data_IF_875902429394
#
_entry.id   IF_875902429394
#
_cell.length_a   1.000
_cell.length_b   1.000
_cell.length_c   1.000
_cell.angle_alpha   90.00
_cell.angle_beta   90.00
_cell.angle_gamma   90.00
#
_symmetry.space_group_name_H-M   'P 1'
#
loop_
_entity.id
_entity.type
_entity.pdbx_description
1 polymer ?
#
# COMPACT_ATOMS: atom_id res chain seq x y z
N UNK A 1 -2.15 3.64 -35.13
CA UNK A 1 -1.03 3.29 -34.66
C UNK A 1 -0.61 4.73 -33.88
N UNK A 2 -1.19 5.62 -32.45
CA UNK A 2 -0.65 7.01 -32.37
C UNK A 2 0.63 6.52 -30.96
N UNK A 3 1.64 6.75 -31.58
CA UNK A 3 2.95 7.00 -31.01
C UNK A 3 2.77 8.08 -30.05
N UNK A 4 2.44 7.60 -28.61
CA UNK A 4 2.34 8.19 -27.65
C UNK A 4 3.91 8.99 -27.63
N UNK A 5 3.81 10.49 -27.93
CA UNK A 5 5.26 11.12 -27.64
C UNK A 5 5.35 10.80 -25.94
N UNK A 6 6.04 9.94 -25.41
CA UNK A 6 6.47 9.92 -24.22
C UNK A 6 6.95 11.08 -23.78
N UNK A 7 6.28 12.01 -23.01
CA UNK A 7 6.35 13.33 -22.09
C UNK A 7 7.74 13.08 -21.39
N UNK A 8 9.55 12.99 -22.01
CA UNK A 8 10.10 12.66 -21.30
C UNK A 8 10.04 13.16 -19.56
N UNK A 9 9.76 12.53 -18.92
CA UNK A 9 9.84 13.01 -17.58
C UNK A 9 10.70 13.34 -17.08
N UNK A 10 11.14 14.19 -15.77
CA UNK A 10 12.63 14.38 -15.45
C UNK A 10 13.10 13.36 -14.74
N UNK A 11 12.28 12.44 -14.13
CA UNK A 11 12.08 10.76 -13.69
C UNK A 11 13.14 10.20 -14.04
N UNK A 12 12.52 9.59 -15.79
CA UNK A 12 13.02 9.28 -16.76
C UNK A 12 14.78 9.51 -17.32
N UNK A 13 15.19 10.62 -17.09
CA UNK A 13 16.68 10.99 -17.13
C UNK A 13 17.91 10.64 -15.90
N UNK A 14 16.87 10.11 -15.05
CA UNK A 14 17.86 9.48 -13.53
C UNK A 14 18.26 8.29 -14.37
N UNK A 15 19.32 7.55 -14.13
CA UNK A 15 19.81 6.48 -14.79
C UNK A 15 19.54 5.30 -13.72
N UNK A 16 19.49 5.73 -11.92
CA UNK A 16 18.80 4.60 -11.39
C UNK A 16 17.20 3.96 -11.83
N UNK A 17 16.62 5.16 -11.95
CA UNK A 17 15.27 4.81 -12.68
C UNK A 17 15.13 4.13 -13.28
N UNK A 18 16.14 4.16 -14.76
CA UNK A 18 16.01 3.75 -15.92
C UNK A 18 17.03 2.07 -16.14
N UNK A 19 17.68 2.20 -14.91
CA UNK A 19 17.67 0.72 -14.40
C UNK A 19 17.05 -0.18 -13.51
N UNK A 20 16.19 0.65 -12.89
CA UNK A 20 15.19 -0.12 -11.69
C UNK A 20 14.11 -0.49 -12.63
N UNK A 21 13.66 -0.14 -13.54
CA UNK A 21 12.65 -0.10 -14.46
C UNK A 21 13.01 -1.16 -15.94
N UNK A 22 14.79 -1.68 -16.00
CA UNK A 22 15.09 -2.26 -16.92
C UNK A 22 14.61 -4.13 -16.58
N UNK A 23 14.12 -4.61 -17.33
CA UNK A 23 13.45 -5.80 -17.01
C UNK A 23 15.03 -6.83 -17.31
N UNK A 24 15.80 -6.32 -18.25
CA UNK A 24 16.40 -7.42 -19.17
C UNK A 24 17.98 -7.01 -18.00
N UNK A 25 18.24 -5.81 -17.38
CA UNK A 25 19.27 -5.71 -16.12
C UNK A 25 19.15 -6.41 -15.26
N UNK A 26 20.57 -7.11 -14.68
CA UNK A 26 20.79 -8.10 -14.04
C UNK A 26 21.98 -7.00 -12.82
N UNK A 27 21.50 -6.79 -11.54
CA UNK A 27 22.58 -6.13 -10.54
C UNK A 27 23.87 -6.74 -11.09
N UNK A 28 25.06 -5.77 -11.86
CA UNK A 28 26.60 -6.60 -11.78
C UNK A 28 27.23 -6.86 -10.46
N UNK A 29 26.47 -6.50 -9.36
CA UNK A 29 27.20 -6.48 -7.95
C UNK A 29 26.56 -8.34 -7.39
N UNK A 30 24.92 -8.71 -8.03
CA UNK A 30 24.74 -10.04 -7.37
C UNK A 30 23.91 -10.50 -8.16
N UNK A 31 23.54 -9.78 -9.36
CA UNK A 31 22.55 -10.50 -10.47
C UNK A 31 21.43 -10.44 -10.57
N UNK A 32 20.47 -9.79 -9.31
CA UNK A 32 19.24 -9.27 -8.93
C UNK A 32 18.81 -8.52 -10.00
N UNK A 33 17.19 -8.66 -10.31
CA UNK A 33 16.53 -8.14 -11.29
C UNK A 33 15.86 -7.12 -10.52
N UNK A 34 15.18 -5.79 -10.95
CA UNK A 34 13.67 -5.54 -10.52
C UNK A 34 12.67 -4.97 -11.33
N UNK A 35 11.91 -5.32 -11.35
CA UNK A 35 10.67 -4.95 -12.17
C UNK A 35 9.80 -3.78 -12.30
N UNK A 36 10.43 -2.87 -11.87
CA UNK A 36 10.13 -1.22 -11.49
C UNK A 36 9.39 -1.50 -9.87
N UNK A 37 8.55 -0.31 -9.91
CA UNK A 37 7.87 -0.28 -8.69
C UNK A 37 6.98 -1.45 -7.79
N UNK A 38 7.37 -1.87 -6.53
CA UNK A 38 6.46 -3.13 -6.02
C UNK A 38 6.04 -2.66 -4.64
N UNK A 39 4.80 -2.89 -4.84
CA UNK A 39 4.01 -2.52 -2.80
C UNK A 39 4.24 -3.47 -2.20
N UNK A 40 4.32 -2.29 -0.93
CA UNK A 40 4.70 -2.89 0.80
C UNK A 40 3.03 -3.20 1.01
N UNK A 41 2.93 -4.89 1.73
CA UNK A 41 1.98 -5.23 2.04
C UNK A 41 2.28 -5.89 3.62
N UNK A 42 1.19 -5.98 4.30
CA UNK A 42 0.87 -6.01 5.69
C UNK A 42 -0.04 -7.03 5.37
N UNK A 43 0.36 -8.36 6.41
CA UNK A 43 -0.15 -9.80 6.63
C UNK A 43 -1.64 -9.53 7.86
N UNK A 44 -1.30 -8.53 8.57
CA UNK A 44 -2.12 -8.79 9.42
C UNK A 44 -2.31 -7.01 9.88
N UNK A 45 -3.37 -6.69 10.48
CA UNK A 45 -3.43 -5.11 11.82
C UNK A 45 -2.45 -5.19 12.57
N UNK A 46 -1.66 -4.74 13.41
CA UNK A 46 -0.40 -4.93 14.26
C UNK A 46 -1.20 -5.11 15.40
N UNK A 47 -2.36 -4.67 15.67
CA UNK A 47 -2.93 -5.14 16.89
C UNK A 47 -3.59 -7.04 16.90
N UNK A 48 -2.89 -7.18 15.96
CA UNK A 48 -3.68 -9.08 15.77
C UNK A 48 -2.38 -9.61 17.21
N UNK A 49 -2.82 -10.33 18.31
CA UNK A 49 -1.97 -10.71 18.94
C UNK A 49 -1.54 -12.51 18.34
N UNK A 50 -2.09 -13.16 17.42
CA UNK A 50 -1.91 -14.83 17.48
C UNK A 50 -0.91 -14.76 16.34
N UNK A 51 -0.58 -15.79 15.89
CA UNK A 51 -0.52 -16.54 15.30
C UNK A 51 -0.62 -15.63 13.55
N UNK A 52 0.72 -16.20 12.99
CA UNK A 52 0.49 -15.36 11.47
C UNK A 52 -0.53 -16.33 10.34
N UNK A 53 -1.29 -15.50 9.87
CA UNK A 53 -1.90 -16.37 9.21
C UNK A 53 -1.28 -17.48 8.36
N UNK A 54 -1.81 -18.54 7.62
CA UNK A 54 -1.17 -19.61 6.77
C UNK A 54 -1.76 -18.67 5.53
N UNK A 55 -0.46 -19.20 4.22
CA UNK A 55 -0.56 -18.73 3.44
C UNK A 55 -1.60 -18.74 2.48
N UNK A 56 -2.80 -18.17 2.17
CA UNK A 56 -4.26 -18.59 1.55
C UNK A 56 -4.96 -18.45 1.93
N UNK A 57 -5.21 -19.15 3.56
CA UNK A 57 -6.22 -19.35 4.74
C UNK A 57 -6.65 -18.08 5.73
N UNK A 58 -7.19 -18.47 6.62
CA UNK A 58 -7.87 -17.44 7.69
C UNK A 58 -7.53 -18.37 8.98
N UNK A 59 -7.37 -17.77 10.35
CA UNK A 59 -7.55 -18.09 11.10
C UNK A 59 -8.80 -17.19 11.52
N UNK A 60 -9.16 -18.44 12.93
CA UNK A 60 -9.66 -17.79 14.28
C UNK A 60 -9.47 -18.19 15.23
N UNK A 61 -9.56 -17.93 16.20
CA UNK A 61 -8.73 -18.45 17.22
C UNK A 61 -9.89 -16.93 18.70
N UNK A 62 -10.15 -17.70 19.59
CA UNK A 62 -10.59 -17.00 20.79
C UNK A 62 -11.72 -15.51 20.78
N UNK A 63 -12.35 -15.94 19.62
CA UNK A 63 -13.29 -14.75 18.98
C UNK A 63 -12.82 -14.14 17.63
N UNK A 64 -11.21 -14.34 17.70
CA UNK A 64 -10.58 -13.12 16.90
C UNK A 64 -10.44 -13.98 15.28
N UNK A 65 -10.48 -13.07 14.13
CA UNK A 65 -10.26 -13.53 12.88
C UNK A 65 -9.63 -12.53 12.54
N UNK A 66 -8.62 -13.72 11.06
CA UNK A 66 -8.12 -12.49 10.46
C UNK A 66 -8.37 -13.53 8.67
N UNK A 67 -8.35 -12.83 7.52
CA UNK A 67 -9.01 -13.55 6.48
C UNK A 67 -7.97 -12.48 5.44
N UNK A 68 -7.55 -12.66 4.47
CA UNK A 68 -7.74 -12.30 3.44
C UNK A 68 -7.97 -10.30 3.25
N UNK A 69 -8.92 -10.00 3.51
CA UNK A 69 -9.15 -8.73 3.13
C UNK A 69 -9.97 -7.89 4.48
N UNK A 70 -10.45 -8.60 5.72
CA UNK A 70 -10.81 -8.67 6.35
C UNK A 70 -10.50 -9.15 8.01
N UNK A 71 -10.36 -8.50 9.30
CA UNK A 71 -10.11 -9.06 10.60
C UNK A 71 -10.94 -8.53 11.46
N UNK A 72 -10.99 -9.24 12.64
CA UNK A 72 -11.97 -8.74 13.97
C UNK A 72 -10.61 -9.16 14.66
N UNK A 73 -10.76 -8.30 15.66
CA UNK A 73 -9.25 -8.48 17.03
C UNK A 73 -10.10 -7.66 17.99
N UNK A 74 -10.19 -8.55 19.40
CA UNK A 74 -11.06 -8.02 20.70
C UNK A 74 -11.92 -7.04 20.31
N UNK A 75 -13.09 -7.57 19.41
CA UNK A 75 -14.54 -6.64 18.78
C UNK A 75 -14.19 -5.71 18.17
N UNK A 76 -12.82 -5.38 17.80
CA UNK A 76 -12.47 -4.11 16.88
C UNK A 76 -12.72 -4.96 15.12
N UNK A 77 -13.02 -4.03 13.90
CA UNK A 77 -13.26 -4.48 13.25
C UNK A 77 -12.11 -3.50 11.87
N UNK A 78 -11.36 -4.05 11.13
CA UNK A 78 -10.21 -4.18 10.49
C UNK A 78 -11.10 -4.45 8.55
N UNK A 79 -10.32 -3.55 7.75
CA UNK A 79 -10.17 -3.73 6.18
C UNK A 79 -9.31 -3.25 6.13
N UNK A 80 -8.83 -4.32 4.90
CA UNK A 80 -7.26 -4.24 4.32
C UNK A 80 -7.37 -3.31 2.84
N UNK A 81 -6.76 -2.61 2.81
CA UNK A 81 -6.69 -1.77 1.73
C UNK A 81 -5.48 -1.13 0.70
N UNK A 82 -6.05 -0.10 -0.36
CA UNK A 82 -4.76 -0.03 -0.93
C UNK A 82 -4.75 1.77 -0.19
N UNK A 83 -3.36 2.43 0.09
CA UNK A 83 -3.16 3.54 0.11
C UNK A 83 -2.20 3.90 -0.98
N UNK A 84 -2.31 4.62 -1.71
CA UNK A 84 -1.64 5.15 -3.08
C UNK A 84 -0.52 6.23 -2.47
N UNK A 85 0.48 6.24 -3.31
CA UNK A 85 1.53 7.50 -2.85
C UNK A 85 1.78 7.56 -4.05
N UNK A 86 1.23 8.48 -5.36
CA UNK A 86 1.98 8.89 -6.08
C UNK A 86 3.59 9.39 -6.24
N UNK A 87 4.15 8.74 -7.84
CA UNK A 87 5.30 9.02 -7.80
C UNK A 87 5.98 10.07 -9.01
N UNK A 88 6.60 11.31 -8.39
CA UNK A 88 6.31 12.56 -8.98
C UNK A 88 7.54 12.70 -10.08
N UNK A 89 6.86 12.82 -11.28
CA UNK A 89 7.09 12.76 -12.31
C UNK A 89 7.17 11.04 -13.42
N UNK A 90 6.49 10.38 -12.70
CA UNK A 90 5.87 9.26 -13.69
C UNK A 90 4.09 9.43 -13.47
N UNK A 91 3.41 8.17 -14.15
CA UNK A 91 1.61 8.08 -13.66
C UNK A 91 1.60 6.94 -12.92
N UNK A 92 3.14 6.31 -12.48
CA UNK A 92 2.80 5.07 -11.40
C UNK A 92 2.80 5.96 -10.37
N UNK A 93 2.17 4.67 -9.33
CA UNK A 93 2.28 5.19 -8.00
C UNK A 93 2.90 3.84 -7.34
N UNK A 94 3.65 3.94 -5.77
CA UNK A 94 3.63 3.13 -5.00
C UNK A 94 2.46 2.53 -4.22
N UNK A 95 2.13 1.77 -3.62
CA UNK A 95 0.93 1.39 -2.99
C UNK A 95 1.29 0.61 -1.71
N UNK A 96 1.34 1.26 -0.32
CA UNK A 96 0.98 0.56 0.50
C UNK A 96 -0.05 -0.55 0.14
N UNK A 97 -0.49 -1.62 1.54
CA UNK A 97 -1.80 -2.66 1.60
C UNK A 97 -1.84 -2.96 2.77
N UNK A 98 -2.01 -1.43 3.92
CA UNK A 98 -2.11 -1.89 5.10
C UNK A 98 -3.30 -2.24 5.85
N UNK A 99 -3.66 -2.46 6.37
CA UNK A 99 -4.50 -2.59 7.25
C UNK A 99 -5.59 -1.17 8.28
N UNK A 100 -6.77 -0.59 8.20
CA UNK A 100 -7.70 0.11 8.41
C UNK A 100 -8.25 0.01 9.83
N UNK A 101 -8.45 0.28 11.13
CA UNK A 101 -9.62 0.15 12.04
C UNK A 101 -10.67 1.13 11.60
N UNK A 102 -11.95 0.59 11.50
CA UNK A 102 -13.40 0.81 11.14
C UNK A 102 -14.80 0.80 11.76
N UNK A 103 -15.37 1.51 12.02
CA UNK A 103 -16.61 1.33 12.54
C UNK A 103 -17.78 -0.05 11.99
N UNK A 104 -18.08 -1.21 12.96
CA UNK A 104 -18.64 -1.74 12.72
C UNK A 104 -19.55 -1.69 11.54
N UNK A 105 -19.99 -0.48 11.62
CA UNK A 105 -21.21 -0.28 10.64
C UNK A 105 -20.67 0.04 9.38
N UNK A 106 -19.86 0.32 9.46
CA UNK A 106 -18.65 0.52 7.87
C UNK A 106 -18.13 -0.88 7.65
N UNK A 107 -17.59 -1.65 8.47
CA UNK A 107 -16.99 -2.86 8.07
C UNK A 107 -18.45 -4.13 7.32
N UNK A 108 -19.15 -3.67 7.62
CA UNK A 108 -20.71 -4.63 7.90
C UNK A 108 -21.54 -3.46 6.18
N UNK A 109 -21.06 -2.69 6.09
CA UNK A 109 -21.49 -1.91 4.41
C UNK A 109 -20.43 -2.54 3.62
N UNK A 110 -19.07 -2.24 3.90
CA UNK A 110 -18.10 -2.94 2.60
C UNK A 110 -18.37 -4.41 2.48
N UNK A 111 -18.40 -5.30 3.52
CA UNK A 111 -18.90 -6.51 2.77
C UNK A 111 -19.92 -6.62 2.00
N UNK A 112 -21.16 -5.90 2.50
CA UNK A 112 -22.23 -6.15 1.66
C UNK A 112 -21.88 -5.72 0.35
N UNK A 113 -21.61 -4.53 0.08
CA UNK A 113 -21.13 -3.90 -0.88
C UNK A 113 -19.96 -5.21 -2.34
N UNK A 114 -19.24 -5.87 -1.57
CA UNK A 114 -18.52 -6.69 -2.14
C UNK A 114 -19.23 -7.78 -1.99
N UNK A 115 -20.16 -8.18 -1.50
CA UNK A 115 -20.83 -9.62 -1.98
C UNK A 115 -22.22 -9.28 -2.93
N UNK A 116 -22.88 -8.18 -2.72
CA UNK A 116 -23.56 -7.48 -3.66
C UNK A 116 -23.62 -5.78 -4.20
N UNK A 117 -22.56 -5.77 -5.38
CA UNK A 117 -22.30 -4.53 -5.56
C UNK A 117 -23.55 -3.56 -5.87
N UNK A 118 -24.78 -3.82 -6.27
CA UNK A 118 -25.58 -2.92 -6.00
C UNK A 118 -25.99 -2.29 -4.27
N UNK A 119 -25.36 -2.77 -3.26
CA UNK A 119 -24.96 -2.04 -2.28
C UNK A 119 -24.25 -1.03 -1.86
N UNK A 120 -24.73 0.88 -1.77
CA UNK A 120 -23.52 1.35 -1.75
C UNK A 120 -23.06 1.60 -0.58
N UNK A 121 -21.56 1.87 -0.78
CA UNK A 121 -20.86 1.93 0.43
C UNK A 121 -20.28 3.34 0.91
N UNK A 122 -20.87 4.34 1.51
CA UNK A 122 -20.82 5.61 2.09
C UNK A 122 -19.50 5.48 2.25
N UNK A 123 -18.19 6.83 1.94
CA UNK A 123 -17.26 7.24 2.54
C UNK A 123 -17.34 6.96 4.06
N UNK A 124 -16.45 6.42 4.79
CA UNK A 124 -16.10 6.36 6.22
C UNK A 124 -14.98 6.83 6.78
N UNK A 125 -15.00 7.24 8.29
CA UNK A 125 -13.97 7.33 8.97
C UNK A 125 -13.33 6.05 9.27
N UNK A 126 -11.78 6.38 9.57
CA UNK A 126 -11.09 4.79 10.10
C UNK A 126 -9.89 5.53 10.69
N UNK A 127 -8.83 4.54 11.37
CA UNK A 127 -7.57 4.62 11.91
C UNK A 127 -6.70 3.80 10.99
N UNK A 128 -5.37 4.09 10.58
CA UNK A 128 -4.38 3.86 10.53
C UNK A 128 -4.12 2.43 11.47
N UNK A 129 -4.22 0.91 10.96
CA UNK A 129 -3.50 0.16 11.84
C UNK A 129 -2.61 -0.83 11.63
N UNK A 130 -1.49 -0.09 10.93
CA UNK A 130 -0.01 -0.43 10.76
C UNK A 130 1.00 0.30 11.11
N UNK A 131 2.14 0.22 11.32
CA UNK A 131 2.99 1.21 11.06
C UNK A 131 4.16 0.57 9.92
N UNK A 132 3.85 2.51 9.10
CA UNK A 132 4.32 1.97 8.03
C UNK A 132 5.74 2.64 7.95
N UNK A 133 6.78 1.83 7.16
CA UNK A 133 7.92 1.88 6.83
C UNK A 133 7.86 3.62 6.75
N UNK A 134 9.15 4.56 7.24
CA UNK A 134 9.38 5.72 6.42
C UNK A 134 7.93 6.55 7.07
N UNK A 135 6.99 6.37 7.55
CA UNK A 135 6.01 6.94 8.84
C UNK A 135 5.87 6.37 10.08
N UNK A 136 6.90 5.91 10.74
CA UNK A 136 6.89 5.72 12.02
C UNK A 136 6.16 6.68 12.88
N UNK A 137 6.15 7.13 12.63
CA UNK A 137 5.70 8.51 14.40
C UNK A 137 4.16 8.74 13.47
N UNK A 138 3.69 8.04 12.59
CA UNK A 138 2.31 8.39 11.39
C UNK A 138 1.52 7.03 12.38
N UNK A 139 1.21 6.85 14.07
CA UNK A 139 0.58 5.72 15.16
C UNK A 139 -0.79 6.56 14.96
N UNK A 140 -1.76 5.97 14.74
CA UNK A 140 -3.31 6.53 15.46
C UNK A 140 -3.38 7.80 14.36
N UNK A 141 -2.72 7.73 12.60
CA UNK A 141 -2.76 8.25 11.48
C UNK A 141 -5.18 8.28 10.89
N UNK A 142 -5.50 9.42 10.99
CA UNK A 142 -7.31 9.53 10.57
C UNK A 142 -6.85 8.93 8.68
N UNK A 143 -8.05 8.14 8.92
CA UNK A 143 -8.19 8.03 7.19
C UNK A 143 -9.81 8.10 6.92
N UNK A 144 -9.69 8.56 5.80
CA UNK A 144 -11.21 7.90 4.94
C UNK A 144 -10.96 6.85 4.08
N UNK A 145 -11.92 6.02 4.50
CA UNK A 145 -12.11 4.59 3.73
C UNK A 145 -13.20 4.94 2.24
N UNK A 146 -12.94 4.51 1.02
CA UNK A 146 -13.61 4.44 0.33
C UNK A 146 -14.12 3.36 -0.55
N UNK A 147 -14.79 2.84 -1.58
CA UNK A 147 -14.92 1.64 -2.11
C UNK A 147 -15.29 2.26 -3.90
N UNK A 148 -14.50 2.34 -4.71
CA UNK A 148 -14.30 3.29 -5.83
C UNK A 148 -15.56 1.69 -7.10
N UNK A 149 -15.01 0.81 -6.92
CA UNK A 149 -15.30 -0.57 -7.48
C UNK A 149 -15.18 -1.43 -6.23
N UNK A 150 -16.74 -2.15 -6.13
CA UNK A 150 -16.58 -3.22 -4.88
C UNK A 150 -16.38 -4.51 -5.41
N UNK A 151 -15.44 -4.39 -6.56
CA UNK A 151 -14.45 -5.85 -7.75
C UNK A 151 -13.00 -5.35 -6.50
N UNK A 152 -12.97 -3.95 -6.13
CA UNK A 152 -11.37 -3.75 -5.93
C UNK A 152 -11.39 -3.72 -4.36
N UNK A 153 -10.44 -3.68 -3.94
CA UNK A 153 -9.56 -3.25 -2.36
C UNK A 153 -10.18 -2.31 -2.19
N UNK A 154 -10.85 -1.79 -1.27
CA UNK A 154 -10.99 -0.25 -0.46
C UNK A 154 -9.82 0.88 -0.46
N UNK A 155 -9.76 2.07 -1.01
CA UNK A 155 -8.88 2.66 -0.95
C UNK A 155 -8.87 3.59 0.22
N UNK A 156 -7.41 3.94 0.48
CA UNK A 156 -7.34 4.75 1.94
C UNK A 156 -6.87 6.27 1.77
N UNK A 157 -7.35 7.16 1.85
CA UNK A 157 -6.90 8.19 1.94
C UNK A 157 -6.85 8.49 3.39
N UNK A 158 -5.21 9.12 4.26
CA UNK A 158 -4.71 10.10 5.05
C UNK A 158 -5.23 11.48 5.08
N UNK A 159 -6.14 11.47 6.35
CA UNK A 159 -6.82 13.35 6.41
C UNK A 159 -5.51 14.34 6.82
N UNK A 160 -5.02 13.44 7.25
CA UNK A 160 -3.12 14.99 7.91
C UNK A 160 -2.29 14.08 8.10
N UNK A 161 -1.53 14.63 8.78
CA UNK A 161 0.20 14.61 8.45
C UNK A 161 0.61 14.31 7.24
N UNK A 162 2.05 13.71 7.71
CA UNK A 162 3.02 13.51 6.30
C UNK A 162 2.48 12.53 5.45
N UNK A 163 1.51 10.89 6.03
CA UNK A 163 1.20 10.88 4.97
C UNK A 163 0.14 11.27 3.89
N UNK A 164 -0.77 12.36 4.43
CA UNK A 164 -1.29 13.01 3.96
C UNK A 164 -1.26 13.83 3.02
N UNK A 165 0.14 14.47 3.17
CA UNK A 165 0.80 15.30 2.43
C UNK A 165 1.65 14.69 1.36
N UNK A 166 2.74 12.89 1.69
CA UNK A 166 2.65 12.46 1.04
C UNK A 166 1.78 11.99 -0.74
N UNK A 167 0.85 11.85 -0.18
CA UNK A 167 -0.71 11.17 -1.51
C UNK A 167 -0.91 12.82 -1.90
N UNK A 168 -0.72 13.92 -1.48
CA UNK A 168 -1.19 14.91 -1.83
C UNK A 168 -0.11 15.75 -3.11
N UNK A 169 1.21 15.43 -2.19
CA UNK A 169 1.79 16.01 -3.07
C UNK A 169 2.98 14.58 -4.04
N UNK A 170 2.66 13.83 -3.80
CA UNK A 170 3.61 12.27 -4.77
C UNK A 170 5.06 12.29 -3.93
N UNK A 171 5.08 11.10 -4.37
CA UNK A 171 7.11 11.07 -3.66
C UNK A 171 7.98 10.90 -5.07
N UNK A 172 9.16 11.70 -4.14
CA UNK A 172 9.73 11.59 -5.05
C UNK A 172 10.88 10.36 -5.34
N UNK A 173 11.65 9.57 -6.37
CA UNK A 173 12.13 8.54 -6.64
C UNK A 173 13.38 8.05 -5.18
N UNK A 174 14.26 9.42 -4.57
CA UNK A 174 14.39 8.96 -3.49
C UNK A 174 13.80 8.52 -2.21
N UNK A 175 12.66 9.35 -1.93
CA UNK A 175 11.84 8.86 -0.81
C UNK A 175 11.70 7.14 -0.98
N UNK A 176 10.92 6.68 -2.31
CA UNK A 176 10.11 5.59 -2.40
C UNK A 176 11.63 4.98 -2.36
N UNK A 177 13.00 4.68 -2.40
CA UNK A 177 13.58 4.06 -2.36
C UNK A 177 14.13 4.29 -0.86
N UNK A 178 13.86 5.07 -0.23
CA UNK A 178 14.03 5.03 1.06
C UNK A 178 12.81 4.34 2.13
N UNK A 179 11.86 4.71 1.72
CA UNK A 179 10.31 3.45 1.88
C UNK A 179 11.45 1.91 1.77
N UNK A 180 11.49 1.63 0.40
CA UNK A 180 12.17 0.43 0.40
C UNK A 180 13.31 -0.41 1.43
N UNK A 181 14.30 0.99 1.67
CA UNK A 181 15.30 1.07 2.58
C UNK A 181 14.58 0.65 4.44
N UNK A 182 13.60 1.68 4.63
CA UNK A 182 12.82 1.19 5.62
C UNK A 182 12.50 0.07 6.16
N UNK A 183 11.56 -0.87 4.82
CA UNK A 183 11.39 -2.04 4.90
C UNK A 183 11.52 -3.13 5.02
N UNK A 184 13.23 -2.79 4.86
CA UNK A 184 13.82 -4.12 4.88
C UNK A 184 14.98 -4.47 3.85
N UNK A 185 14.64 -3.51 2.48
CA UNK A 185 14.54 -3.89 1.05
C UNK A 185 15.47 -2.70 0.53
N UNK A 186 16.91 -2.44 0.88
CA UNK A 186 17.40 -0.90 0.65
C UNK A 186 18.42 -1.53 -0.94
N UNK A 187 17.89 -1.43 -2.19
CA UNK A 187 18.01 -1.55 -3.48
C UNK A 187 18.56 -0.32 -3.98
N UNK A 188 18.76 0.95 -3.03
CA UNK A 188 19.83 1.81 -3.76
C UNK A 188 21.05 1.15 -4.31
N UNK A 189 22.21 0.70 -3.60
CA UNK A 189 23.70 0.02 -4.02
C UNK A 189 23.35 -0.57 -5.30
N UNK A 190 21.94 -1.31 -5.65
CA UNK A 190 22.08 -2.05 -6.78
C UNK A 190 21.44 -1.37 -8.34
N UNK A 191 21.60 -0.22 -7.62
CA UNK A 191 21.12 0.93 -8.91
C UNK A 191 22.75 2.02 -9.22
N UNK A 192 23.33 1.94 -8.94
CA UNK A 192 24.36 3.09 -8.95
C UNK A 192 25.02 2.98 -10.34
N UNK A 193 26.02 0.90 -10.21
CA UNK A 193 26.61 0.64 -11.04
C UNK A 193 25.54 0.24 -12.43
N UNK A 194 26.88 0.27 -14.00
CA UNK A 194 26.55 -0.07 -14.88
C UNK A 194 27.10 -1.80 -14.34
#
# INVERSE_FOLDING_TARGET
MARHTARMSLLALDSRWRRFNDPDRACPCCGRRFPGIFDIGFDAPDAWPHSPRPEGGEVETDGDRLASEFARVQGRYFLRGGLLLPLRGSDEHFAFGPWAEVPEAAFRACLASIEDPTQPFAPADAMLANTLPGFDDSADTPLTVTLPDPAQRPLFTATDGPLAEAQAQGLSFDDLLDLYAAFGDDIRPHLVAD
#
